data_IF_101163859080
#
_entry.id   IF_101163859080
#
_cell.length_a   1.000
_cell.length_b   1.000
_cell.length_c   1.000
_cell.angle_alpha   90.00
_cell.angle_beta   90.00
_cell.angle_gamma   90.00
#
_symmetry.space_group_name_H-M   'P 1'
#
loop_
_entity.id
_entity.type
_entity.pdbx_description
1 polymer ?
#
# COMPACT_ATOMS: atom_id res chain seq x y z
N UNK A 1 -1.56 12.81 -2.33
CA UNK A 1 -0.56 11.92 -2.21
C UNK A 1 -0.39 10.89 -2.38
N UNK A 2 0.59 10.03 -2.93
CA UNK A 2 0.45 9.00 -3.78
C UNK A 2 1.18 8.34 -3.00
N UNK A 3 1.73 6.67 -2.83
CA UNK A 3 2.44 5.36 -3.18
C UNK A 3 2.20 4.75 -3.44
N UNK A 4 3.48 4.04 -3.78
CA UNK A 4 3.75 3.02 -4.47
C UNK A 4 3.75 1.70 -3.68
N UNK A 5 3.34 0.52 -4.18
CA UNK A 5 4.44 -0.75 -3.79
C UNK A 5 4.61 -1.75 -5.08
N UNK A 6 5.89 -2.07 -4.89
CA UNK A 6 6.48 -2.49 -5.93
C UNK A 6 6.81 -4.43 -5.29
N UNK A 7 5.83 -5.24 -5.97
CA UNK A 7 5.84 -6.62 -6.01
C UNK A 7 7.20 -7.01 -6.24
N UNK A 8 8.42 -7.40 -5.85
CA UNK A 8 9.45 -7.97 -6.32
C UNK A 8 9.39 -9.70 -7.37
N UNK A 9 8.44 -10.25 -6.50
CA UNK A 9 7.88 -11.61 -7.62
C UNK A 9 7.38 -11.59 -8.42
N UNK A 10 6.52 -10.12 -9.15
CA UNK A 10 6.00 -10.66 -10.69
C UNK A 10 6.78 -9.56 -11.31
N UNK A 11 7.46 -8.54 -10.43
CA UNK A 11 7.89 -6.99 -11.06
C UNK A 11 7.51 -5.96 -11.49
N UNK A 12 5.99 -5.90 -10.64
CA UNK A 12 5.08 -5.14 -10.86
C UNK A 12 4.65 -4.17 -9.93
N UNK A 13 4.46 -2.88 -10.12
CA UNK A 13 4.50 -1.45 -9.29
C UNK A 13 2.72 -1.80 -9.13
N UNK A 14 1.90 -1.01 -8.09
CA UNK A 14 0.78 -0.52 -8.06
C UNK A 14 1.08 0.40 -6.45
N UNK A 15 -0.30 1.61 -7.75
CA UNK A 15 0.33 2.78 -7.41
C UNK A 15 -1.00 3.32 -6.54
N UNK A 16 -1.37 3.99 -5.34
CA UNK A 16 -2.76 3.98 -5.17
C UNK A 16 -2.92 5.49 -3.99
N UNK A 17 -3.68 6.55 -3.74
CA UNK A 17 -4.12 7.56 -3.12
C UNK A 17 -3.47 7.23 -1.37
N UNK A 18 -2.57 7.77 -0.84
CA UNK A 18 -2.20 7.85 0.55
C UNK A 18 -3.52 8.07 1.73
N UNK A 19 -3.40 7.17 1.84
CA UNK A 19 -4.68 7.06 3.37
C UNK A 19 -3.92 8.10 4.33
N UNK A 20 -4.09 9.60 4.59
CA UNK A 20 -3.18 10.36 5.77
C UNK A 20 -3.16 10.29 6.75
N UNK A 21 -5.24 10.22 6.52
CA UNK A 21 -5.32 10.07 8.33
C UNK A 21 -5.14 8.76 9.05
N UNK A 22 -4.43 7.67 8.43
CA UNK A 22 -3.98 6.50 8.95
C UNK A 22 -2.21 6.51 8.84
N UNK A 23 -1.73 7.23 7.84
CA UNK A 23 0.03 7.06 7.97
C UNK A 23 0.28 8.14 8.88
N UNK A 24 1.06 7.37 9.77
CA UNK A 24 1.58 9.17 10.70
C UNK A 24 3.03 9.50 9.68
N UNK A 25 2.76 11.12 9.43
CA UNK A 25 4.41 11.76 8.89
C UNK A 25 5.01 11.56 9.88
N UNK A 26 6.21 10.73 9.69
CA UNK A 26 7.61 10.96 10.62
C UNK A 26 7.50 12.78 9.50
N UNK A 27 7.96 13.45 10.72
CA UNK A 27 8.20 15.23 10.76
C UNK A 27 9.70 15.49 10.01
N UNK A 28 10.51 14.40 10.63
CA UNK A 28 11.64 14.28 10.39
C UNK A 28 12.18 13.01 10.36
N UNK A 29 13.49 12.48 10.21
CA UNK A 29 13.87 11.07 10.43
C UNK A 29 14.67 11.13 11.73
N UNK A 30 14.98 12.46 12.25
CA UNK A 30 15.61 12.13 14.04
C UNK A 30 14.12 11.70 14.89
N UNK A 31 13.18 12.27 14.47
CA UNK A 31 11.97 12.04 15.76
C UNK A 31 11.41 10.57 14.91
N UNK A 32 11.45 10.11 14.17
CA UNK A 32 11.54 8.47 13.99
C UNK A 32 12.22 7.89 14.52
N UNK A 33 13.79 8.23 14.51
CA UNK A 33 14.94 7.37 15.71
C UNK A 33 14.55 7.38 17.06
N UNK A 34 13.91 8.80 18.01
CA UNK A 34 13.85 8.38 19.02
C UNK A 34 12.45 7.90 18.88
N UNK A 35 11.78 7.62 18.43
CA UNK A 35 10.48 7.28 18.76
C UNK A 35 10.44 6.02 18.54
N UNK A 36 11.64 5.39 17.78
CA UNK A 36 11.62 3.86 17.54
C UNK A 36 12.48 3.53 19.08
N UNK A 37 13.33 4.24 19.62
CA UNK A 37 13.98 3.84 20.31
C UNK A 37 13.46 4.04 21.37
N UNK A 38 12.15 4.88 21.78
CA UNK A 38 11.41 4.82 22.65
C UNK A 38 10.56 3.64 22.91
N UNK A 39 10.32 2.76 21.78
CA UNK A 39 9.21 2.11 21.93
C UNK A 39 7.57 2.27 21.30
N UNK A 40 7.99 3.84 21.11
CA UNK A 40 5.95 4.77 20.70
C UNK A 40 5.88 4.18 19.02
N UNK A 41 6.90 4.26 17.86
CA UNK A 41 6.51 3.23 17.23
C UNK A 41 6.40 1.56 16.65
N UNK A 42 6.75 1.46 18.11
CA UNK A 42 6.56 0.21 18.24
C UNK A 42 5.50 -0.65 17.73
N UNK A 43 4.87 -1.16 17.03
CA UNK A 43 3.49 -1.78 16.66
C UNK A 43 2.62 -2.23 17.59
N UNK A 44 1.47 -1.87 17.98
CA UNK A 44 0.75 -2.38 18.88
C UNK A 44 -0.02 -3.77 18.08
N UNK A 45 0.11 -4.61 18.63
CA UNK A 45 -0.13 -6.37 17.95
C UNK A 45 -1.15 -6.45 17.06
N UNK A 46 -1.89 -5.18 17.00
CA UNK A 46 -2.89 -5.22 15.82
C UNK A 46 -3.04 -5.51 14.61
N UNK A 47 -3.79 -6.32 13.55
CA UNK A 47 -3.10 -6.03 12.14
C UNK A 47 -4.73 -6.30 11.89
N UNK A 48 -4.52 -4.68 11.00
CA UNK A 48 -5.51 -4.02 10.20
C UNK A 48 -5.84 -5.11 8.69
N UNK A 49 -6.78 -5.37 8.25
CA UNK A 49 -6.90 -6.10 7.42
C UNK A 49 -7.46 -4.88 5.78
N UNK A 50 -7.15 -4.64 4.68
CA UNK A 50 -7.53 -3.62 3.94
C UNK A 50 -7.61 -4.65 2.55
N UNK A 51 -8.48 -4.89 1.61
CA UNK A 51 -8.41 -5.26 0.25
C UNK A 51 -8.66 -4.21 -0.88
N UNK A 52 -8.16 -4.56 -2.10
CA UNK A 52 -7.47 -3.50 -3.00
C UNK A 52 -7.75 -4.15 -4.03
N UNK A 53 -8.26 -3.90 -5.20
CA UNK A 53 -8.82 -3.96 -6.58
C UNK A 53 -8.08 -3.37 -7.58
N UNK A 54 -6.78 -4.26 -8.46
CA UNK A 54 -7.04 -3.84 -9.63
C UNK A 54 -7.32 -3.19 -10.59
N UNK A 55 -7.27 -1.84 -11.31
CA UNK A 55 -8.14 -1.13 -12.04
C UNK A 55 -7.43 -1.13 -13.02
N UNK A 56 -6.67 0.40 -13.05
CA UNK A 56 -6.58 0.77 -14.28
C UNK A 56 -4.74 0.70 -14.79
N UNK A 57 -4.33 0.28 -15.71
CA UNK A 57 -2.67 0.65 -16.09
C UNK A 57 -2.32 2.03 -16.48
N UNK A 58 -1.29 2.36 -15.34
CA UNK A 58 -0.48 3.76 -15.91
C UNK A 58 0.29 3.12 -16.69
N UNK A 59 0.22 3.95 -18.18
CA UNK A 59 1.21 4.49 -18.84
C UNK A 59 2.78 5.23 -18.58
N UNK A 60 2.25 6.05 -18.00
CA UNK A 60 3.18 7.44 -17.53
C UNK A 60 3.41 7.63 -16.36
N UNK A 61 4.48 6.97 -15.42
CA UNK A 61 4.46 7.07 -14.39
C UNK A 61 5.48 8.08 -14.14
N UNK A 62 6.28 9.04 -15.19
CA UNK A 62 7.01 10.31 -14.79
C UNK A 62 6.04 11.38 -14.14
N UNK A 63 5.15 11.50 -14.52
CA UNK A 63 3.71 12.17 -13.77
C UNK A 63 3.92 12.07 -12.30
N UNK A 64 3.74 10.66 -11.48
CA UNK A 64 3.66 10.35 -10.54
C UNK A 64 5.02 10.89 -9.12
N UNK A 65 5.31 12.00 -9.54
CA UNK A 65 6.32 12.22 -8.67
C UNK A 65 8.22 11.88 -8.90
N UNK A 66 8.88 11.85 -8.17
CA UNK A 66 10.16 11.56 -8.27
C UNK A 66 10.33 10.07 -8.04
N UNK A 67 10.14 9.66 -6.44
CA UNK A 67 10.40 8.82 -5.71
C UNK A 67 9.88 7.63 -6.22
N UNK A 68 7.84 7.57 -6.70
CA UNK A 68 7.10 6.76 -7.51
C UNK A 68 8.08 6.34 -8.87
N UNK A 69 8.42 7.49 -9.38
CA UNK A 69 9.06 7.36 -10.97
C UNK A 69 10.35 6.48 -10.66
N UNK A 70 11.35 6.85 -9.50
CA UNK A 70 12.85 5.65 -9.30
C UNK A 70 11.99 4.70 -8.82
N UNK A 71 11.00 4.12 -7.95
CA UNK A 71 10.60 2.64 -7.87
C UNK A 71 10.21 2.08 -8.62
N UNK A 72 9.34 2.54 -9.63
CA UNK A 72 8.31 1.87 -10.78
C UNK A 72 8.73 1.33 -12.24
N UNK A 73 9.72 2.99 -12.57
CA UNK A 73 10.23 2.99 -13.44
C UNK A 73 10.38 1.27 -14.27
N UNK A 74 10.19 1.44 -15.37
CA UNK A 74 10.38 0.24 -16.65
C UNK A 74 9.90 -1.02 -16.01
N UNK A 75 8.72 -0.67 -14.55
CA UNK A 75 7.86 -1.89 -14.34
C UNK A 75 6.35 -1.76 -14.60
N UNK A 76 5.18 -3.08 -14.90
CA UNK A 76 4.51 -2.69 -15.17
C UNK A 76 3.53 -1.78 -13.91
N UNK A 77 3.00 -0.79 -14.12
CA UNK A 77 2.65 0.21 -13.20
C UNK A 77 0.95 -0.18 -13.33
N UNK A 78 0.11 -0.11 -12.42
CA UNK A 78 -1.08 -0.52 -12.19
C UNK A 78 -1.80 0.44 -11.00
N UNK A 79 -2.65 0.91 -10.79
CA UNK A 79 -3.83 1.81 -9.92
C UNK A 79 -4.49 0.73 -9.29
N UNK A 80 -4.52 0.95 -7.61
CA UNK A 80 -5.10 0.54 -6.83
C UNK A 80 -6.31 1.31 -6.44
N UNK A 81 -7.98 0.21 -6.14
CA UNK A 81 -9.04 1.09 -5.66
C UNK A 81 -9.13 0.13 -4.44
N UNK A 82 -9.25 0.87 -3.36
CA UNK A 82 -10.42 0.17 -1.90
C UNK A 82 -11.44 -0.33 -2.33
N UNK A 83 -11.60 -1.66 -2.24
CA UNK A 83 -12.58 -2.71 -2.29
C UNK A 83 -13.65 -1.68 -0.55
N UNK A 84 -14.41 -1.05 -0.73
CA UNK A 84 -15.39 -1.05 0.13
C UNK A 84 -16.10 -2.48 0.50
N UNK A 85 -16.09 -2.62 1.89
CA UNK A 85 -17.11 -3.97 3.00
C UNK A 85 -18.27 -3.41 2.55
N UNK A 86 -18.95 -3.80 0.59
CA UNK A 86 -20.28 -3.79 0.32
C UNK A 86 -20.52 -5.02 1.76
N UNK A 87 -21.80 -4.48 3.01
CA UNK A 87 -22.25 -5.57 3.74
C UNK A 87 -23.27 -6.57 2.20
N UNK A 88 -22.82 -7.49 2.52
CA UNK A 88 -23.63 -8.59 1.11
C UNK A 88 -22.81 -10.06 0.85
N UNK A 89 -23.60 -10.94 0.59
CA UNK A 89 -23.17 -12.27 0.05
C UNK A 89 -21.98 -12.30 -1.26
N UNK A 90 -20.89 -11.97 -1.38
CA UNK A 90 -19.80 -11.97 -2.57
C UNK A 90 -19.58 -13.55 -3.23
N UNK A 91 -19.87 -13.52 -3.97
CA UNK A 91 -19.37 -14.92 -5.45
C UNK A 91 -18.13 -15.17 -5.18
N UNK A 92 -18.04 -16.11 -4.79
CA UNK A 92 -16.49 -16.60 -4.31
C UNK A 92 -15.85 -17.18 -5.84
N UNK A 93 -15.24 -15.78 -6.85
CA UNK A 93 -14.81 -16.02 -7.69
C UNK A 93 -13.09 -16.45 -7.08
N UNK A 94 -12.26 -17.43 -8.29
CA UNK A 94 -11.08 -17.26 -7.67
C UNK A 94 -10.33 -16.21 -7.88
N UNK A 95 -10.35 -15.20 -7.46
CA UNK A 95 -9.68 -13.80 -7.59
C UNK A 95 -8.31 -14.39 -7.41
N UNK A 96 -6.80 -14.31 -8.17
CA UNK A 96 -5.66 -14.32 -8.22
C UNK A 96 -5.32 -13.26 -6.90
N UNK A 97 -5.35 -13.23 -6.10
CA UNK A 97 -5.26 -12.36 -4.94
C UNK A 97 -3.80 -12.78 -3.95
N UNK A 98 -3.16 -11.38 -3.32
CA UNK A 98 -2.01 -11.65 -3.25
C UNK A 98 -2.24 -10.28 -1.97
N UNK A 99 -1.17 -11.44 -0.91
CA UNK A 99 -1.32 -10.47 0.44
C UNK A 99 0.01 -9.42 0.63
N UNK A 100 -0.03 -7.93 1.36
CA UNK A 100 1.61 -7.45 1.45
C UNK A 100 1.23 -7.19 3.03
N UNK A 101 2.17 -7.47 3.84
CA UNK A 101 2.32 -6.86 5.13
C UNK A 101 3.45 -6.09 5.06
N UNK A 102 2.62 -4.90 6.05
CA UNK A 102 3.66 -3.35 5.93
C UNK A 102 3.17 -3.02 6.92
N UNK A 103 4.15 -1.75 7.60
CA UNK A 103 3.56 -1.16 8.86
C UNK A 103 3.42 0.44 8.40
N UNK A 104 2.23 1.03 7.82
CA UNK A 104 1.59 2.08 7.80
C UNK A 104 1.57 3.09 9.01
N UNK A 105 1.67 2.78 9.82
CA UNK A 105 1.74 3.82 11.21
C UNK A 105 2.18 3.01 12.38
N UNK A 106 1.87 2.61 13.96
CA UNK A 106 2.28 1.75 15.47
C UNK A 106 1.32 0.82 14.56
N UNK A 107 1.16 0.40 13.61
CA UNK A 107 0.31 -1.06 13.79
C UNK A 107 0.89 -2.10 12.22
N UNK A 108 0.82 -3.19 12.40
CA UNK A 108 0.97 -3.76 10.91
C UNK A 108 -0.72 -3.62 10.11
N UNK A 109 -0.36 -3.81 8.90
CA UNK A 109 -1.43 -3.66 7.93
C UNK A 109 -1.00 -4.78 7.15
N UNK A 110 -1.99 -5.18 7.00
CA UNK A 110 -2.61 -6.44 5.98
C UNK A 110 -2.94 -6.50 4.38
N UNK A 111 -2.55 -6.02 3.53
CA UNK A 111 -3.64 -5.96 2.45
C UNK A 111 -3.44 -6.31 1.28
N UNK A 112 -4.83 -6.72 0.87
CA UNK A 112 -5.06 -8.44 0.16
C UNK A 112 -5.59 -7.56 -1.31
N UNK A 113 -4.48 -7.30 -2.22
CA UNK A 113 -4.61 -6.93 -3.65
C UNK A 113 -4.84 -8.22 -4.60
N UNK A 114 -5.93 -7.67 -5.03
CA UNK A 114 -7.06 -8.56 -6.17
C UNK A 114 -7.11 -8.49 -7.89
N UNK A 115 -6.51 -9.10 -8.35
CA UNK A 115 -6.67 -8.90 -9.83
C UNK A 115 -8.32 -9.26 -9.93
N UNK A 116 -9.13 -8.00 -10.82
CA UNK A 116 -10.32 -8.37 -11.62
C UNK A 116 -10.45 -9.13 -12.58
#
# INVERSE_FOLDING_TARGET
RLTAYLDLSLDKCYVIPLNTSVVMPPKNFLELLINIKAGTYLPQSYLIHEQMIVTDRIENVDQLGFFIYRLCRGKETYKLQRKEAMKGIQKREAVNCRKIRHFENRFAMETLICEQ
#
